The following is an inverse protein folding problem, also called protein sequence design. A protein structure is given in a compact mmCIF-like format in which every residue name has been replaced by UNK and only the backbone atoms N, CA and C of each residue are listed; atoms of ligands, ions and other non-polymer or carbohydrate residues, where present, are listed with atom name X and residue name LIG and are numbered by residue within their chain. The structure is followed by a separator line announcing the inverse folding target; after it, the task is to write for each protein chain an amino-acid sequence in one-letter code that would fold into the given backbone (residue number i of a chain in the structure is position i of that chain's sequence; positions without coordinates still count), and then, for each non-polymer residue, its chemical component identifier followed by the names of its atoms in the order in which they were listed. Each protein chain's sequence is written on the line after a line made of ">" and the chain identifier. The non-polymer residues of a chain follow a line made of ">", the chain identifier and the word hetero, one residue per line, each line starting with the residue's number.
data_IF_881647388007
#
_entry.id   IF_881647388007
#
_cell.length_a   1.000
_cell.length_b   1.000
_cell.length_c   1.000
_cell.angle_alpha   90.00
_cell.angle_beta   90.00
_cell.angle_gamma   90.00
#
_symmetry.space_group_name_H-M   'P 1'
#
loop_
_entity.id
_entity.type
_entity.pdbx_description
1 polymer ?
#
# COMPACT_ATOMS: atom_id res chain seq x y z
N UNK A 1 -27.37 -2.06 2.25
CA UNK A 1 -25.96 -1.90 2.32
C UNK A 1 -25.37 -1.19 0.94
N UNK A 2 -24.65 -0.04 0.69
CA UNK A 2 -24.07 0.39 -0.36
C UNK A 2 -22.32 0.36 -0.06
N UNK A 3 -21.68 -0.55 -1.03
CA UNK A 3 -19.89 -0.86 -1.13
C UNK A 3 -19.89 0.63 -2.22
N UNK A 4 -18.67 1.03 -1.51
CA UNK A 4 -17.54 2.19 -2.44
C UNK A 4 -16.42 0.70 -2.95
N UNK A 5 -16.84 1.22 -4.27
CA UNK A 5 -16.11 0.29 -5.17
C UNK A 5 -14.53 1.83 -5.95
N UNK A 6 -13.35 1.57 -5.77
CA UNK A 6 -12.19 2.62 -5.60
C UNK A 6 -11.29 1.97 -6.74
N UNK A 7 -10.92 2.36 -7.79
CA UNK A 7 -9.91 1.79 -9.04
C UNK A 7 -9.32 3.04 -9.27
N UNK A 8 -8.29 2.88 -8.36
CA UNK A 8 -7.09 4.02 -8.44
C UNK A 8 -5.90 3.41 -8.08
N UNK A 9 -4.94 2.99 -9.05
CA UNK A 9 -3.76 2.69 -8.64
C UNK A 9 -2.57 3.82 -8.08
N UNK A 10 -1.52 3.50 -8.00
CA UNK A 10 -0.56 4.54 -8.11
C UNK A 10 1.05 3.66 -7.15
N UNK A 11 1.71 4.32 -6.90
CA UNK A 11 3.29 4.11 -6.71
C UNK A 11 3.09 3.80 -4.93
N UNK A 12 4.36 2.91 -4.88
CA UNK A 12 4.05 2.05 -3.62
C UNK A 12 3.88 3.03 -2.44
N UNK A 13 4.32 4.25 -2.22
CA UNK A 13 4.05 4.89 -0.79
C UNK A 13 2.48 5.61 -1.14
N UNK A 14 1.84 5.77 -2.47
CA UNK A 14 0.35 6.45 -2.74
C UNK A 14 -0.82 5.39 -1.51
N UNK A 15 -0.16 3.99 -2.64
CA UNK A 15 -1.14 2.72 -2.31
C UNK A 15 -0.56 2.77 -0.91
N UNK A 16 0.23 2.44 0.35
CA UNK A 16 0.09 2.60 1.25
C UNK A 16 -0.40 3.38 2.03
N UNK A 17 -0.69 4.81 1.80
CA UNK A 17 -1.21 5.45 2.33
C UNK A 17 -2.25 5.79 2.12
N UNK A 18 -3.25 5.19 0.88
CA UNK A 18 -4.66 5.58 0.62
C UNK A 18 -5.63 4.78 1.21
N UNK A 19 -4.75 3.36 2.07
CA UNK A 19 -4.95 2.24 1.80
C UNK A 19 -5.57 2.61 3.72
N UNK A 20 -4.69 3.25 4.63
CA UNK A 20 -4.43 3.85 5.66
C UNK A 20 -5.95 4.50 5.78
N UNK A 21 -5.51 5.08 4.78
CA UNK A 21 -6.82 6.35 4.86
C UNK A 21 -7.95 5.82 5.07
N UNK A 22 -8.38 4.98 4.23
CA UNK A 22 -9.42 4.09 3.76
C UNK A 22 -9.54 3.00 5.50
N UNK A 23 -8.69 2.26 5.72
CA UNK A 23 -9.12 2.00 6.87
C UNK A 23 -9.56 2.80 7.94
N UNK A 24 -9.08 4.02 8.02
CA UNK A 24 -9.39 5.11 9.34
C UNK A 24 -10.80 5.83 8.89
N UNK A 25 -11.25 5.95 7.50
CA UNK A 25 -12.61 6.36 7.31
C UNK A 25 -13.59 5.85 7.55
N UNK A 26 -13.07 4.48 7.28
CA UNK A 26 -14.73 2.85 7.20
C UNK A 26 -14.36 3.00 8.96
N UNK A 27 -13.10 3.20 9.49
CA UNK A 27 -13.68 2.72 10.99
C UNK A 27 -13.77 3.84 12.00
N UNK A 28 -14.23 4.75 11.15
CA UNK A 28 -15.14 6.19 12.14
C UNK A 28 -16.18 6.52 11.19
N UNK A 29 -16.86 4.96 10.41
CA UNK A 29 -18.08 5.48 9.87
C UNK A 29 -18.07 6.41 8.98
N UNK A 30 -17.04 7.13 8.14
CA UNK A 30 -17.05 8.70 7.64
C UNK A 30 -17.02 8.18 6.35
N UNK A 31 -17.14 7.15 6.19
CA UNK A 31 -17.23 6.25 4.43
C UNK A 31 -17.82 4.77 4.18
N UNK A 32 -18.47 4.69 3.17
CA UNK A 32 -19.18 3.05 3.11
C UNK A 32 -18.10 2.16 3.02
N UNK A 33 -18.40 0.87 3.38
CA UNK A 33 -17.62 -0.54 3.47
C UNK A 33 -16.93 0.04 2.28
N UNK A 34 -15.58 -0.45 1.67
CA UNK A 34 -14.95 -0.19 0.69
C UNK A 34 -14.29 -1.21 0.10
N UNK A 35 -14.32 -1.83 -1.43
CA UNK A 35 -13.77 -2.44 -2.15
C UNK A 35 -12.61 -1.30 -2.92
N UNK A 36 -11.76 -1.91 -2.37
CA UNK A 36 -10.65 -1.45 -3.44
C UNK A 36 -9.96 -2.33 -4.60
N UNK A 37 -9.37 -2.38 -5.77
CA UNK A 37 -8.82 -3.20 -6.66
C UNK A 37 -7.69 -2.00 -7.09
N UNK A 38 -6.23 -2.70 -7.02
CA UNK A 38 -6.19 -1.57 -7.74
C UNK A 38 -3.68 -2.37 -7.88
N UNK A 39 -3.02 -2.04 -8.29
CA UNK A 39 -1.52 -2.40 -8.74
C UNK A 39 -1.01 -1.65 -8.41
N UNK A 40 0.50 -2.21 -8.12
CA UNK A 40 1.43 -0.84 -8.30
C UNK A 40 2.17 -0.16 -9.35
N UNK A 41 2.21 0.99 -9.54
CA UNK A 41 2.90 0.99 -10.91
C UNK A 41 3.72 2.22 -10.52
N UNK A 42 5.10 2.72 -10.43
CA UNK A 42 6.14 1.26 -10.75
C UNK A 42 5.74 -0.01 -9.81
N UNK A 43 6.13 -1.08 -10.10
CA UNK A 43 6.21 -2.43 -8.95
C UNK A 43 7.01 -2.08 -8.12
N UNK A 44 6.75 -2.56 -6.99
CA UNK A 44 7.34 -2.24 -5.84
C UNK A 44 7.47 -3.44 -4.86
N UNK A 45 8.73 -3.61 -3.69
CA UNK A 45 8.58 -4.02 -2.59
C UNK A 45 8.16 -3.80 -1.21
N UNK A 46 7.18 -5.06 -1.16
CA UNK A 46 6.11 -4.44 0.27
C UNK A 46 6.57 -5.08 1.19
N UNK A 47 7.15 -4.89 2.74
CA UNK A 47 7.33 -5.06 4.03
C UNK A 47 5.98 -5.22 4.69
N UNK A 48 5.91 -5.80 5.59
CA UNK A 48 4.65 -5.99 6.80
C UNK A 48 5.61 -5.17 7.88
N UNK A 49 4.45 -4.68 8.98
CA UNK A 49 4.57 -4.56 10.16
C UNK A 49 5.84 -4.46 10.73
N UNK A 50 5.75 -5.84 10.68
CA UNK A 50 6.65 -6.83 11.72
C UNK A 50 8.26 -7.37 11.20
N UNK A 51 8.16 -6.90 10.05
CA UNK A 51 9.56 -7.22 9.26
C UNK A 51 10.29 -6.68 9.75
N UNK A 52 11.64 -7.00 9.39
CA UNK A 52 13.11 -6.79 9.54
C UNK A 52 13.49 -6.31 7.78
N UNK A 53 13.51 -4.67 7.91
CA UNK A 53 13.91 -4.33 6.45
C UNK A 53 14.90 -5.32 6.10
N UNK A 54 16.19 -5.53 6.84
CA UNK A 54 17.61 -6.14 5.96
C UNK A 54 17.46 -7.46 5.96
N UNK A 55 16.43 -8.55 7.10
CA UNK A 55 16.16 -9.34 6.53
C UNK A 55 15.59 -9.86 5.33
N UNK A 56 14.59 -9.25 5.12
CA UNK A 56 13.11 -9.54 3.96
C UNK A 56 13.35 -8.66 2.82
N UNK A 57 14.54 -7.85 2.52
CA UNK A 57 14.90 -7.55 1.26
C UNK A 57 16.54 -7.02 1.52
N UNK A 58 16.94 -7.19 0.46
CA UNK A 58 18.34 -6.80 -0.30
C UNK A 58 18.11 -5.15 -0.65
N UNK A 59 18.41 -4.21 0.27
CA UNK A 59 18.18 -2.81 -0.11
C UNK A 59 19.23 -2.21 -1.15
N UNK A 60 20.07 -2.47 -0.92
CA UNK A 60 21.49 -2.18 -1.86
C UNK A 60 20.85 -2.76 -3.42
N UNK A 61 20.67 -3.56 -3.99
CA UNK A 61 19.80 -4.29 -5.14
C UNK A 61 18.51 -3.69 -5.71
N UNK A 62 17.54 -3.27 -4.33
CA UNK A 62 16.24 -2.91 -4.54
C UNK A 62 16.82 -1.21 -4.78
N UNK A 63 17.78 -0.27 -4.48
CA UNK A 63 18.25 0.45 -4.87
C UNK A 63 18.96 0.77 -5.93
N UNK A 64 19.86 -0.09 -6.45
CA UNK A 64 20.37 -0.18 -7.63
C UNK A 64 19.37 -0.36 -8.57
N UNK A 65 18.47 -1.11 -8.51
CA UNK A 65 17.16 -1.73 -9.80
C UNK A 65 16.37 -0.36 -9.65
N UNK A 66 16.40 0.66 -8.65
CA UNK A 66 15.50 1.43 -8.95
C UNK A 66 13.94 1.00 -8.14
N UNK A 67 13.70 0.15 -7.67
CA UNK A 67 12.58 -0.90 -6.71
C UNK A 67 11.85 -0.10 -5.70
N UNK A 68 11.12 0.81 -5.13
CA UNK A 68 10.51 1.13 -3.94
C UNK A 68 10.91 0.33 -2.79
N UNK A 69 11.15 0.20 -1.72
CA UNK A 69 10.77 -0.96 -1.13
C UNK A 69 9.70 0.00 0.50
N UNK A 70 8.45 0.11 0.62
CA UNK A 70 7.29 0.39 1.26
C UNK A 70 7.07 -0.62 2.59
N UNK A 71 6.28 -0.18 3.49
CA UNK A 71 5.81 -0.69 4.77
C UNK A 71 3.87 -0.72 4.78
N UNK A 72 3.52 -1.92 5.29
CA UNK A 72 1.88 -2.24 4.93
C UNK A 72 2.20 -2.30 6.93
#
# INVERSE_FOLDING_TARGET
>A
MRWRLVLLDGDGPFNMGLDEAILNSVSRGESPPTLRLYAFRPSAVTIGRFQRVRESVDLDAARRLGVPVVRR
#
